data_IF_530491861338
#
_entry.id   IF_530491861338
#
_cell.length_a   1.000
_cell.length_b   1.000
_cell.length_c   1.000
_cell.angle_alpha   90.00
_cell.angle_beta   90.00
_cell.angle_gamma   90.00
#
_symmetry.space_group_name_H-M   'P 1'
#
loop_
_entity.id
_entity.type
_entity.pdbx_description
1 polymer ?
#
# COMPACT_ATOMS: atom_id res chain seq x y z
N UNK A 1 21.22 33.13 40.20
CA UNK A 1 20.93 33.09 39.00
C UNK A 1 20.44 31.52 38.31
N UNK A 2 19.44 31.63 38.49
CA UNK A 2 18.78 29.97 38.44
C UNK A 2 18.69 29.81 37.33
N UNK A 3 18.56 28.00 36.72
CA UNK A 3 18.74 27.32 35.71
C UNK A 3 17.38 26.31 35.88
N UNK A 4 16.50 26.54 35.34
CA UNK A 4 15.52 25.63 34.58
C UNK A 4 15.09 24.25 34.68
N UNK A 5 14.62 23.44 35.40
CA UNK A 5 14.66 22.05 35.55
C UNK A 5 13.35 22.24 35.04
N UNK A 6 12.98 21.06 33.49
CA UNK A 6 11.91 21.17 32.58
C UNK A 6 11.10 19.77 33.11
N UNK A 7 9.99 20.09 34.24
CA UNK A 7 9.21 18.94 34.56
C UNK A 7 8.11 18.48 33.46
N UNK A 8 8.03 17.15 33.46
CA UNK A 8 7.10 16.92 32.54
C UNK A 8 5.28 17.17 33.56
N UNK A 9 4.95 17.41 32.60
CA UNK A 9 3.11 17.21 33.42
C UNK A 9 2.92 15.82 32.84
N UNK A 10 2.01 15.14 33.54
CA UNK A 10 1.61 13.63 33.26
C UNK A 10 0.05 14.73 32.96
N UNK A 11 -0.66 14.06 31.77
CA UNK A 11 -1.66 14.17 31.36
C UNK A 11 -2.94 13.50 31.73
N UNK A 12 -3.81 13.34 32.51
CA UNK A 12 -4.74 12.02 32.58
C UNK A 12 -6.09 11.35 31.39
N UNK A 13 -6.17 10.20 31.50
CA UNK A 13 -7.00 9.36 30.96
C UNK A 13 -7.99 10.10 30.78
N UNK A 14 -9.18 10.13 29.95
CA UNK A 14 -10.57 10.13 29.38
C UNK A 14 -11.11 8.56 29.88
N UNK A 15 -11.80 8.57 30.59
CA UNK A 15 -12.79 7.50 31.53
C UNK A 15 -13.90 7.02 30.42
N UNK A 16 -14.29 5.77 29.71
CA UNK A 16 -15.53 5.13 29.45
C UNK A 16 -16.39 5.58 29.67
N UNK A 17 -17.40 5.71 28.66
CA UNK A 17 -18.79 5.98 28.94
C UNK A 17 -19.19 4.91 27.83
N UNK A 18 -19.92 3.60 28.49
CA UNK A 18 -20.68 2.56 28.07
C UNK A 18 -21.93 3.20 28.15
N UNK A 19 -23.17 3.34 27.03
CA UNK A 19 -24.51 2.81 27.29
C UNK A 19 -24.71 2.06 26.66
N UNK A 20 -26.01 1.34 27.14
CA UNK A 20 -26.95 0.45 26.58
C UNK A 20 -27.55 0.53 25.60
N UNK A 21 -27.33 -0.32 23.85
CA UNK A 21 -28.41 -0.13 23.18
C UNK A 21 -29.31 -1.50 23.34
N UNK A 22 -30.24 -1.39 23.01
CA UNK A 22 -31.58 -1.92 23.27
C UNK A 22 -31.22 -3.44 22.95
N UNK A 23 -31.40 -4.97 23.34
CA UNK A 23 -31.42 -6.23 22.89
C UNK A 23 -32.59 -6.32 22.55
N UNK A 24 -32.56 -7.60 21.09
CA UNK A 24 -33.78 -8.03 21.06
C UNK A 24 -33.34 -9.64 21.12
N UNK A 25 -34.45 -10.29 21.98
CA UNK A 25 -34.48 -11.57 22.15
C UNK A 25 -34.18 -12.48 21.53
N UNK A 26 -33.50 -13.41 21.37
CA UNK A 26 -33.20 -14.60 20.43
C UNK A 26 -33.92 -15.77 20.60
N UNK A 27 -33.98 -16.51 19.25
CA UNK A 27 -34.58 -17.75 18.98
C UNK A 27 -33.80 -18.94 19.78
N UNK A 28 -34.66 -19.47 20.54
CA UNK A 28 -33.96 -20.95 21.22
C UNK A 28 -33.58 -21.79 19.79
N UNK A 29 -32.45 -22.52 20.13
CA UNK A 29 -31.82 -23.81 19.64
C UNK A 29 -32.88 -24.84 19.35
N UNK A 30 -32.82 -25.91 17.95
CA UNK A 30 -33.09 -27.09 18.12
C UNK A 30 -32.52 -27.68 18.70
N UNK A 31 -33.38 -28.36 20.06
CA UNK A 31 -32.23 -29.87 20.28
C UNK A 31 -33.08 -31.31 20.15
N UNK A 32 -33.14 -32.12 19.39
CA UNK A 32 -34.02 -33.60 19.38
C UNK A 32 -33.37 -34.59 20.34
N UNK A 33 -34.40 -35.17 20.86
CA UNK A 33 -34.34 -36.70 21.02
C UNK A 33 -36.07 -37.25 21.17
N UNK A 34 -36.20 -38.05 20.30
CA UNK A 34 -37.49 -38.54 20.48
C UNK A 34 -37.60 -39.82 21.53
N UNK A 35 -38.94 -39.93 22.21
CA UNK A 35 -39.39 -41.04 22.75
C UNK A 35 -41.03 -40.92 23.15
N UNK A 36 -41.44 -41.77 22.43
CA UNK A 36 -43.06 -41.82 22.44
C UNK A 36 -43.93 -42.31 23.69
N UNK A 37 -45.51 -42.44 23.89
CA UNK A 37 -46.33 -43.55 24.08
C UNK A 37 -47.38 -42.85 24.35
N UNK A 38 -48.68 -43.36 23.94
CA UNK A 38 -50.03 -43.45 24.47
C UNK A 38 -50.69 -42.18 25.17
N UNK A 39 -52.09 -42.06 24.70
CA UNK A 39 -52.97 -42.66 24.22
C UNK A 39 -54.38 -41.71 24.29
N UNK A 40 -56.20 -41.94 23.60
CA UNK A 40 -56.26 -41.17 23.15
C UNK A 40 -57.44 -40.97 24.00
N UNK A 41 -58.45 -39.67 23.83
CA UNK A 41 -59.91 -39.37 24.33
C UNK A 41 -60.69 -37.87 23.61
N UNK A 42 -62.10 -38.86 23.60
CA UNK A 42 -62.80 -37.70 22.42
C UNK A 42 -63.15 -36.29 23.12
N UNK A 43 -63.89 -35.64 22.10
CA UNK A 43 -64.19 -34.18 22.19
C UNK A 43 -64.86 -33.48 21.41
N UNK A 44 -65.54 -34.33 20.46
CA UNK A 44 -66.12 -32.98 19.18
C UNK A 44 -67.10 -32.08 19.51
N UNK A 45 -67.21 -30.98 19.29
CA UNK A 45 -68.29 -29.68 19.84
C UNK A 45 -68.16 -28.87 18.96
N UNK A 46 -69.58 -28.68 18.63
CA UNK A 46 -69.29 -28.13 16.88
C UNK A 46 -69.33 -26.04 17.89
N UNK A 47 -68.93 -25.38 16.49
CA UNK A 47 -69.38 -24.23 15.78
C UNK A 47 -70.44 -23.03 16.49
N UNK A 48 -70.04 -21.67 16.91
CA UNK A 48 -71.15 -20.98 15.53
C UNK A 48 -70.73 -19.96 14.85
N UNK A 49 -70.58 -19.92 13.85
CA UNK A 49 -69.91 -18.71 12.39
C UNK A 49 -70.95 -17.18 13.20
N UNK A 50 -69.66 -16.17 13.30
CA UNK A 50 -70.21 -14.88 12.69
C UNK A 50 -71.09 -13.90 13.39
N UNK A 51 -71.38 -13.16 12.95
CA UNK A 51 -70.65 -11.96 11.92
C UNK A 51 -69.80 -10.02 12.61
N UNK A 52 -68.95 -9.64 11.99
CA UNK A 52 -68.73 -8.20 11.70
C UNK A 52 -68.66 -7.27 12.76
N UNK A 53 -67.29 -6.46 12.08
CA UNK A 53 -67.53 -4.94 12.13
C UNK A 53 -66.07 -4.70 11.52
N UNK A 54 -65.70 -4.28 9.98
CA UNK A 54 -64.92 -3.55 9.27
C UNK A 54 -65.10 -2.10 10.10
N UNK A 55 -64.07 -1.28 10.06
CA UNK A 55 -64.24 0.02 9.49
C UNK A 55 -63.34 -0.36 7.61
N UNK A 56 -64.21 0.08 6.80
CA UNK A 56 -64.12 0.18 5.42
C UNK A 56 -62.92 1.57 5.36
N UNK A 57 -61.82 1.41 5.29
CA UNK A 57 -60.64 2.23 4.79
C UNK A 57 -60.83 2.66 3.14
N UNK A 58 -61.66 3.67 3.18
CA UNK A 58 -62.03 4.13 1.91
C UNK A 58 -60.96 4.17 0.81
N UNK A 59 -60.84 3.27 -0.08
CA UNK A 59 -59.85 3.34 -1.43
C UNK A 59 -60.51 4.71 -2.35
N UNK A 60 -59.99 5.42 -1.97
CA UNK A 60 -60.27 6.80 -2.99
C UNK A 60 -58.77 7.01 -3.81
N UNK A 61 -59.26 6.59 -5.06
CA UNK A 61 -58.36 6.98 -6.47
C UNK A 61 -57.88 8.29 -6.20
N UNK A 62 -56.91 8.71 -6.18
CA UNK A 62 -56.17 10.15 -6.40
C UNK A 62 -55.07 9.90 -7.34
N UNK A 63 -55.47 9.83 -8.26
CA UNK A 63 -54.88 10.77 -9.89
C UNK A 63 -54.14 11.92 -9.52
N UNK A 64 -52.78 11.74 -9.60
CA UNK A 64 -52.04 13.49 -9.62
C UNK A 64 -51.14 13.14 -8.79
N UNK A 65 -50.06 12.33 -9.28
CA UNK A 65 -48.42 13.26 -9.23
C UNK A 65 -47.40 13.66 -8.35
N UNK A 66 -46.05 13.93 -8.22
CA UNK A 66 -45.41 12.72 -8.90
C UNK A 66 -44.34 12.30 -7.79
N UNK A 67 -44.04 11.12 -7.46
CA UNK A 67 -42.78 10.82 -6.97
C UNK A 67 -41.56 11.49 -7.83
N UNK A 68 -41.39 12.63 -7.38
CA UNK A 68 -39.78 13.10 -8.06
C UNK A 68 -39.09 12.25 -8.48
N UNK A 69 -38.98 11.88 -10.07
CA UNK A 69 -38.06 11.16 -10.54
C UNK A 69 -36.75 11.48 -10.35
N UNK A 70 -36.12 10.37 -9.32
CA UNK A 70 -34.54 11.00 -8.81
C UNK A 70 -33.89 10.71 -10.72
N UNK A 71 -33.25 12.22 -10.64
CA UNK A 71 -32.81 12.21 -12.02
C UNK A 71 -31.52 10.99 -12.67
N UNK A 72 -31.97 10.44 -13.39
CA UNK A 72 -31.29 9.27 -14.29
C UNK A 72 -29.80 9.56 -14.29
N UNK A 73 -29.31 11.19 -14.21
CA UNK A 73 -28.35 11.32 -14.43
C UNK A 73 -27.85 11.53 -12.98
N UNK A 74 -28.30 11.49 -12.05
CA UNK A 74 -28.23 10.67 -10.17
C UNK A 74 -27.90 9.38 -10.12
N UNK A 75 -28.78 8.79 -10.92
CA UNK A 75 -28.49 7.10 -10.51
C UNK A 75 -27.27 6.39 -11.46
N UNK A 76 -27.18 7.14 -12.84
CA UNK A 76 -25.66 7.56 -13.27
C UNK A 76 -24.39 7.79 -12.46
N UNK A 77 -24.93 8.50 -11.85
CA UNK A 77 -23.39 9.30 -11.06
C UNK A 77 -23.23 8.62 -9.63
N UNK A 78 -24.43 7.80 -9.36
CA UNK A 78 -24.03 6.21 -8.48
C UNK A 78 -23.69 5.12 -8.66
N UNK A 79 -23.87 5.02 -9.81
CA UNK A 79 -23.63 3.67 -11.04
C UNK A 79 -21.94 4.55 -11.12
N UNK A 80 -21.59 5.58 -11.47
CA UNK A 80 -20.40 6.10 -11.75
C UNK A 80 -19.31 6.25 -10.35
N UNK A 81 -20.20 6.40 -9.34
CA UNK A 81 -19.73 6.24 -7.80
C UNK A 81 -19.04 5.06 -7.46
N UNK A 82 -19.69 3.78 -7.84
CA UNK A 82 -19.55 2.25 -7.48
C UNK A 82 -18.87 1.97 -8.98
N UNK A 83 -18.24 2.72 -9.58
CA UNK A 83 -17.48 2.22 -10.74
C UNK A 83 -16.19 2.73 -10.35
N UNK A 84 -15.36 3.25 -10.15
CA UNK A 84 -13.68 4.02 -9.45
C UNK A 84 -13.69 2.90 -8.53
N UNK A 85 -14.00 1.84 -7.85
CA UNK A 85 -13.09 1.18 -6.80
C UNK A 85 -12.85 0.19 -6.75
N UNK A 86 -12.60 -0.31 -8.58
CA UNK A 86 -11.99 -1.81 -9.18
C UNK A 86 -11.34 -1.29 -10.64
N UNK A 87 -10.64 -0.49 -11.07
CA UNK A 87 -9.93 -0.61 -11.73
C UNK A 87 -8.74 -0.58 -11.83
N UNK A 88 -7.93 -0.49 -10.36
CA UNK A 88 -6.42 -0.26 -10.97
C UNK A 88 -5.33 -1.78 -9.90
N UNK A 89 -6.55 -2.92 -10.26
CA UNK A 89 -6.10 -4.41 -9.69
C UNK A 89 -5.60 -4.78 -11.24
N UNK A 90 -4.08 -5.05 -11.29
CA UNK A 90 -3.51 -6.07 -12.26
C UNK A 90 -4.05 -7.06 -12.25
N UNK A 91 -4.69 -7.77 -14.04
CA UNK A 91 -5.23 -8.82 -13.93
C UNK A 91 -4.78 -10.23 -13.81
N UNK A 92 -3.21 -10.57 -13.23
CA UNK A 92 -2.81 -11.35 -12.69
C UNK A 92 -3.44 -11.76 -11.47
N UNK A 93 -3.34 -10.78 -10.45
CA UNK A 93 -3.87 -10.71 -9.40
C UNK A 93 -4.81 -10.56 -8.42
N UNK A 94 -4.63 -11.02 -7.53
CA UNK A 94 -6.61 -10.87 -6.66
C UNK A 94 -6.40 -9.59 -5.45
N UNK A 95 -7.15 -8.21 -5.50
CA UNK A 95 -7.19 -7.53 -4.69
C UNK A 95 -8.32 -7.36 -3.76
N UNK A 96 -7.65 -6.89 -2.58
CA UNK A 96 -8.94 -7.16 -1.69
C UNK A 96 -9.15 -5.83 -0.75
N UNK A 97 -9.74 -4.93 -0.44
CA UNK A 97 -9.55 -3.78 0.66
C UNK A 97 -9.73 -4.46 2.01
N UNK A 98 -8.54 -3.73 2.75
CA UNK A 98 -8.76 -4.23 3.96
C UNK A 98 -9.53 -2.84 5.00
N UNK A 99 -10.10 -3.97 6.27
CA UNK A 99 -11.06 -3.00 7.18
C UNK A 99 -10.37 -1.36 7.96
N UNK A 100 -9.12 -1.19 7.26
CA UNK A 100 -7.69 -0.08 7.65
C UNK A 100 -7.92 -0.34 6.17
N UNK A 101 -7.91 1.49 5.99
CA UNK A 101 -7.36 2.28 4.56
C UNK A 101 -6.14 2.38 3.75
N UNK A 102 -6.72 1.37 2.86
CA UNK A 102 -5.62 0.28 2.19
C UNK A 102 -5.95 -1.34 1.65
N UNK A 103 -4.93 -1.56 0.73
CA UNK A 103 -5.29 -2.78 -0.15
C UNK A 103 -3.96 -3.81 0.00
N UNK A 104 -4.86 -5.14 -0.38
CA UNK A 104 -4.24 -6.25 0.05
C UNK A 104 -4.12 -6.89 -1.16
N UNK A 105 -3.12 -7.02 -1.84
CA UNK A 105 -2.45 -7.52 -3.33
C UNK A 105 -1.78 -9.30 -3.31
N UNK A 106 -2.73 -10.20 -3.60
CA UNK A 106 -2.19 -11.35 -3.91
C UNK A 106 -1.55 -11.50 -5.43
N UNK A 107 -0.81 -11.98 -5.12
CA UNK A 107 -0.48 -12.19 -7.28
C UNK A 107 0.83 -13.93 -6.91
N UNK A 108 0.27 -14.26 -6.13
CA UNK A 108 1.00 -15.50 -5.97
C UNK A 108 0.88 -16.52 -7.02
N UNK A 109 1.62 -17.49 -7.51
CA UNK A 109 1.93 -18.36 -8.36
C UNK A 109 1.25 -17.99 -9.83
N UNK A 110 1.89 -17.01 -9.66
CA UNK A 110 1.23 -16.20 -11.13
C UNK A 110 1.89 -16.23 -12.33
N UNK A 111 3.00 -16.57 -12.51
CA UNK A 111 4.49 -16.68 -13.34
C UNK A 111 5.04 -15.86 -13.80
N UNK A 112 4.75 -14.97 -12.92
CA UNK A 112 5.40 -13.27 -12.89
C UNK A 112 6.72 -13.40 -13.11
N UNK A 113 6.87 -12.41 -14.83
CA UNK A 113 8.43 -12.69 -14.43
C UNK A 113 8.82 -11.56 -14.69
N UNK A 114 8.06 -10.26 -14.75
CA UNK A 114 8.71 -8.81 -14.13
C UNK A 114 7.12 -8.40 -13.59
N UNK A 115 7.32 -7.55 -12.05
CA UNK A 115 6.23 -6.13 -11.55
C UNK A 115 5.33 -6.08 -12.27
N UNK A 116 3.69 -6.18 -12.26
CA UNK A 116 2.93 -5.52 -12.73
C UNK A 116 3.07 -4.25 -12.03
N UNK A 117 1.69 -3.16 -12.71
CA UNK A 117 1.48 -1.74 -11.98
C UNK A 117 0.71 -2.26 -11.14
N UNK A 118 0.80 -1.44 -9.78
CA UNK A 118 0.35 -2.02 -9.01
C UNK A 118 0.05 -0.51 -7.83
N UNK A 119 -1.61 -0.58 -7.67
CA UNK A 119 -2.12 0.14 -6.97
C UNK A 119 -1.16 1.27 -5.81
N UNK A 120 -1.33 2.93 -5.58
CA UNK A 120 -0.66 3.03 -4.63
C UNK A 120 -0.85 2.94 -2.95
N UNK A 121 -2.00 2.47 -2.92
CA UNK A 121 -2.69 2.60 -1.64
C UNK A 121 -2.56 0.20 -1.32
N UNK A 122 -1.46 0.21 -1.51
CA UNK A 122 -1.42 -1.44 -1.59
C UNK A 122 -0.46 -1.11 -0.01
N UNK A 123 -0.87 -2.24 0.59
CA UNK A 123 -0.45 -2.39 2.27
C UNK A 123 0.31 -3.66 2.02
N UNK A 124 -0.65 -4.40 1.43
CA UNK A 124 0.55 -6.17 1.40
C UNK A 124 0.46 -6.36 -0.12
N UNK A 125 1.60 -7.08 -0.22
CA UNK A 125 2.03 -7.61 -1.46
C UNK A 125 2.06 -8.80 -1.50
N UNK A 126 1.89 -9.19 -2.14
CA UNK A 126 2.17 -10.75 -2.21
C UNK A 126 2.50 -11.71 -3.95
N UNK A 127 4.00 -11.71 -3.74
CA UNK A 127 4.47 -11.87 -4.91
C UNK A 127 5.73 -13.62 -4.80
N UNK A 128 4.98 -14.26 -4.03
CA UNK A 128 6.02 -15.13 -3.79
C UNK A 128 5.43 -16.53 -4.84
N UNK A 129 5.97 -17.17 -5.21
CA UNK A 129 6.10 -18.30 -6.21
C UNK A 129 5.91 -18.30 -7.61
N UNK A 130 6.33 -17.19 -8.12
CA UNK A 130 6.92 -16.32 -8.89
C UNK A 130 8.27 -16.83 -9.67
N UNK A 131 8.46 -16.02 -11.10
CA UNK A 131 9.72 -15.96 -11.93
C UNK A 131 10.19 -14.77 -11.99
N UNK A 132 10.14 -13.97 -10.53
CA UNK A 132 11.51 -13.05 -10.99
C UNK A 132 12.31 -13.15 -10.40
N UNK A 133 13.22 -12.38 -11.54
CA UNK A 133 14.66 -12.92 -11.00
C UNK A 133 15.55 -11.08 -10.72
N UNK A 134 14.94 -10.57 -10.59
CA UNK A 134 14.84 -9.23 -10.18
C UNK A 134 13.89 -7.86 -9.86
N UNK A 135 14.16 -7.10 -9.35
CA UNK A 135 13.03 -5.75 -9.14
C UNK A 135 13.57 -4.33 -9.18
N UNK A 136 13.33 -3.94 -10.56
CA UNK A 136 13.58 -2.23 -10.84
C UNK A 136 14.05 -1.39 -9.63
N UNK A 137 14.94 -0.88 -9.86
CA UNK A 137 15.15 0.37 -8.86
C UNK A 137 13.93 1.73 -8.63
N UNK A 138 13.24 1.80 -7.65
CA UNK A 138 12.08 2.48 -7.68
C UNK A 138 10.66 1.94 -7.84
N UNK A 139 10.46 0.37 -8.21
CA UNK A 139 9.30 -0.34 -8.11
C UNK A 139 8.41 -0.13 -6.87
N UNK A 140 9.11 0.31 -5.60
CA UNK A 140 7.81 0.15 -4.73
C UNK A 140 8.08 2.07 -4.30
N UNK A 141 8.60 2.45 -4.71
CA UNK A 141 8.41 3.99 -4.24
C UNK A 141 7.26 4.67 -4.45
N UNK A 142 6.30 4.33 -5.13
CA UNK A 142 4.92 4.69 -5.06
C UNK A 142 4.04 4.20 -4.77
N UNK A 143 4.71 3.32 -3.69
CA UNK A 143 4.12 2.43 -2.80
C UNK A 143 4.02 2.92 -1.71
N UNK A 144 3.75 4.55 -0.64
CA UNK A 144 3.99 4.90 0.31
C UNK A 144 3.68 4.02 1.64
N UNK A 145 2.60 3.47 1.61
CA UNK A 145 1.48 2.45 2.41
C UNK A 145 2.11 0.89 2.42
N UNK A 146 3.16 0.78 1.70
CA UNK A 146 3.54 -0.84 1.82
C UNK A 146 4.25 -1.08 3.12
N UNK A 147 3.79 -2.07 3.62
CA UNK A 147 4.10 -2.43 4.93
C UNK A 147 4.59 -4.02 4.60
N UNK A 148 4.15 -4.81 3.71
CA UNK A 148 4.54 -6.31 3.83
C UNK A 148 4.59 -6.86 2.44
N UNK A 149 5.72 -7.66 2.53
CA UNK A 149 6.18 -7.66 1.23
C UNK A 149 6.59 -9.35 0.98
N UNK A 150 6.31 -10.04 0.77
CA UNK A 150 6.58 -11.40 0.22
C UNK A 150 6.79 -11.85 -0.97
N UNK A 151 8.15 -12.21 -1.56
CA UNK A 151 8.84 -12.25 -2.42
C UNK A 151 9.82 -13.56 -2.26
N UNK A 152 9.54 -14.56 -1.57
CA UNK A 152 9.82 -15.68 -1.22
C UNK A 152 9.33 -16.26 -2.45
N UNK A 153 10.19 -17.95 -2.43
CA UNK A 153 9.97 -18.84 -3.93
C UNK A 153 10.09 -17.98 -5.11
N UNK A 154 10.98 -17.24 -5.59
CA UNK A 154 11.44 -16.70 -7.08
C UNK A 154 12.88 -16.81 -6.87
N UNK A 155 13.43 -17.13 -8.41
CA UNK A 155 14.34 -17.21 -9.18
C UNK A 155 15.64 -16.37 -9.01
N UNK A 156 15.69 -15.95 -7.86
CA UNK A 156 16.37 -14.33 -7.66
C UNK A 156 17.93 -14.11 -8.45
N UNK A 157 18.46 -13.16 -9.31
CA UNK A 157 19.88 -13.49 -9.95
C UNK A 157 20.12 -12.50 -8.97
N UNK A 158 20.76 -12.30 -7.84
CA UNK A 158 21.87 -11.67 -7.01
C UNK A 158 23.16 -11.06 -7.63
N UNK A 159 22.75 -10.27 -7.85
CA UNK A 159 23.77 -9.55 -8.53
C UNK A 159 23.13 -8.22 -8.39
N UNK A 160 24.10 -6.88 -8.97
CA UNK A 160 23.43 -5.90 -9.02
C UNK A 160 22.47 -5.10 -9.11
N UNK A 161 21.83 -6.18 -9.95
CA UNK A 161 19.61 -5.32 -10.47
C UNK A 161 19.24 -5.68 -8.67
N UNK A 162 19.77 -6.68 -7.97
CA UNK A 162 18.60 -7.04 -6.83
C UNK A 162 19.04 -5.99 -5.35
N UNK A 163 20.12 -4.55 -5.45
CA UNK A 163 20.59 -4.27 -4.75
C UNK A 163 19.72 -3.61 -4.31
N UNK A 164 18.74 -2.34 -5.16
CA UNK A 164 17.58 -2.32 -4.58
C UNK A 164 16.50 -2.89 -3.50
N UNK A 165 16.38 -3.94 -4.01
CA UNK A 165 15.27 -5.03 -3.04
C UNK A 165 16.15 -5.17 -1.59
N UNK A 166 17.47 -5.82 -1.37
CA UNK A 166 17.77 -6.25 -0.47
C UNK A 166 18.15 -4.56 0.50
N UNK A 167 18.28 -3.71 -0.33
CA UNK A 167 17.78 -2.59 0.55
C UNK A 167 17.01 -1.88 1.18
N UNK A 168 15.89 -2.51 0.48
CA UNK A 168 14.28 -2.20 0.68
C UNK A 168 13.78 -2.94 1.82
N UNK A 169 14.35 -4.02 1.72
CA UNK A 169 14.07 -5.19 2.32
C UNK A 169 14.78 -5.15 3.99
N UNK A 170 16.03 -4.71 3.97
CA UNK A 170 17.16 -4.20 4.89
C UNK A 170 16.37 -3.22 6.11
N UNK A 171 15.71 -1.78 5.34
CA UNK A 171 14.95 -0.97 5.78
C UNK A 171 13.44 -1.15 6.50
N UNK A 172 12.69 -1.54 5.80
CA UNK A 172 11.30 -2.43 5.87
C UNK A 172 10.95 -3.41 6.70
N UNK A 173 11.99 -4.52 6.53
CA UNK A 173 11.39 -6.00 7.02
C UNK A 173 12.43 -6.74 6.99
N UNK A 174 13.50 -6.57 7.67
CA UNK A 174 14.80 -7.07 7.57
C UNK A 174 14.69 -8.90 8.25
N UNK A 175 13.56 -9.61 8.69
CA UNK A 175 13.14 -10.70 8.58
C UNK A 175 13.40 -11.40 7.35
N UNK A 176 12.90 -10.92 6.29
CA UNK A 176 12.54 -11.22 4.79
C UNK A 176 13.73 -11.64 4.34
N UNK A 177 14.95 -10.91 4.63
CA UNK A 177 15.79 -10.88 3.90
C UNK A 177 16.52 -12.60 4.34
N UNK A 178 16.42 -13.13 5.04
CA UNK A 178 16.90 -14.59 5.40
C UNK A 178 15.66 -15.39 4.52
N UNK A 179 15.12 -15.08 4.33
CA UNK A 179 13.57 -15.83 3.74
C UNK A 179 13.80 -15.69 1.79
N UNK A 180 14.44 -14.79 1.80
CA UNK A 180 14.64 -14.55 0.23
C UNK A 180 15.86 -15.28 0.12
N UNK A 181 16.19 -16.50 -0.87
CA UNK A 181 17.05 -16.86 -1.73
C UNK A 181 17.71 -17.11 -2.78
N UNK A 182 18.87 -17.00 -3.22
CA UNK A 182 19.47 -16.80 -4.48
C UNK A 182 19.28 -18.09 -5.23
N UNK A 183 19.19 -17.61 -6.54
CA UNK A 183 18.75 -19.16 -7.98
C UNK A 183 20.13 -18.95 -8.33
N UNK A 184 20.67 -17.72 -8.77
CA UNK A 184 21.67 -17.55 -9.88
C UNK A 184 22.62 -16.05 -9.23
N UNK A 185 23.50 -15.63 -9.61
CA UNK A 185 24.76 -16.93 -9.98
C UNK A 185 24.81 -18.13 -9.50
N UNK A 186 25.62 -19.45 -9.88
CA UNK A 186 26.08 -20.34 -8.74
C UNK A 186 26.60 -20.15 -7.82
N UNK A 187 27.66 -19.19 -7.83
CA UNK A 187 28.43 -18.58 -6.41
C UNK A 187 27.82 -18.22 -5.39
N UNK A 188 26.48 -17.83 -5.43
CA UNK A 188 25.48 -17.46 -4.49
C UNK A 188 24.47 -17.83 -4.49
N UNK A 189 24.62 -18.92 -5.30
CA UNK A 189 23.36 -19.66 -5.39
C UNK A 189 22.90 -20.84 -4.02
N UNK A 190 21.51 -20.86 -3.65
CA UNK A 190 20.93 -20.88 -2.44
C UNK A 190 21.96 -19.81 -1.01
N UNK A 191 21.93 -19.30 -1.08
CA UNK A 191 22.56 -18.42 -0.10
C UNK A 191 21.28 -17.41 -0.21
N UNK A 192 21.23 -17.15 1.36
CA UNK A 192 20.20 -16.08 1.81
C UNK A 192 20.74 -14.68 1.56
N UNK A 193 19.75 -13.72 1.22
CA UNK A 193 20.61 -12.28 0.23
C UNK A 193 20.91 -11.44 1.22
N UNK A 194 20.45 -12.03 2.82
CA UNK A 194 20.86 -10.97 4.11
C UNK A 194 22.09 -11.63 4.48
N UNK A 195 22.78 -12.41 3.74
CA UNK A 195 24.44 -12.68 4.47
C UNK A 195 25.24 -12.53 2.90
N UNK A 196 24.58 -12.27 1.74
CA UNK A 196 25.71 -11.77 1.15
C UNK A 196 25.90 -10.21 1.32
N UNK A 197 27.26 -9.89 1.17
CA UNK A 197 27.67 -8.50 1.50
C UNK A 197 27.74 -7.64 0.39
N UNK A 198 27.51 -6.21 -0.05
CA UNK A 198 27.84 -5.56 -1.24
C UNK A 198 28.60 -5.95 -2.20
N UNK A 199 30.16 -6.54 -2.20
CA UNK A 199 30.71 -7.36 -2.91
C UNK A 199 30.40 -7.43 -3.62
N UNK A 200 29.30 -8.80 -2.87
CA UNK A 200 29.48 -10.44 -3.32
C UNK A 200 28.02 -10.28 -5.01
N UNK A 201 27.16 -9.12 -4.60
CA UNK A 201 26.33 -8.80 -5.45
C UNK A 201 26.76 -8.04 -6.46
N UNK A 202 28.16 -8.04 -6.50
CA UNK A 202 29.15 -7.49 -7.47
C UNK A 202 29.23 -5.88 -6.81
N UNK A 203 30.20 -4.97 -7.27
CA UNK A 203 30.87 -4.25 -6.42
C UNK A 203 29.53 -2.92 -6.83
N UNK A 204 28.46 -2.82 -6.30
CA UNK A 204 27.25 -2.09 -6.67
C UNK A 204 27.80 -0.93 -6.48
N UNK A 205 28.54 -0.01 -6.68
CA UNK A 205 29.61 1.14 -6.44
C UNK A 205 29.20 2.13 -7.41
N UNK A 206 28.40 3.44 -6.63
CA UNK A 206 28.54 4.08 -7.88
C UNK A 206 28.40 4.81 -9.00
N UNK A 207 27.23 4.24 -9.82
CA UNK A 207 26.54 4.58 -10.63
C UNK A 207 25.26 6.33 -10.38
N UNK A 208 25.59 6.73 -8.93
CA UNK A 208 25.60 8.20 -8.83
C UNK A 208 26.09 8.91 -10.11
N UNK A 209 25.57 9.20 -11.19
CA UNK A 209 26.31 10.16 -12.02
C UNK A 209 27.29 10.83 -11.60
N UNK A 210 28.47 10.45 -11.20
CA UNK A 210 29.77 11.06 -11.46
C UNK A 210 29.80 11.65 -12.56
N UNK A 211 28.70 12.59 -13.62
CA UNK A 211 28.76 13.57 -14.16
C UNK A 211 29.32 14.68 -14.41
N UNK A 212 29.95 15.16 -12.57
CA UNK A 212 31.11 15.92 -12.26
C UNK A 212 32.10 15.15 -12.31
N UNK A 213 32.65 14.17 -12.09
CA UNK A 213 34.11 13.45 -11.97
C UNK A 213 34.69 12.68 -13.50
N UNK A 214 33.91 12.92 -14.57
CA UNK A 214 34.48 12.33 -15.83
C UNK A 214 33.76 13.26 -17.23
N UNK A 215 33.09 14.51 -16.87
CA UNK A 215 32.90 15.83 -17.61
C UNK A 215 33.53 16.88 -17.39
N UNK A 216 34.84 16.90 -18.33
CA UNK A 216 35.76 17.75 -18.41
C UNK A 216 35.31 19.43 -17.85
N UNK A 217 34.40 19.25 -16.45
CA UNK A 217 34.22 20.78 -16.24
C UNK A 217 35.04 21.64 -15.12
N UNK A 218 35.97 20.33 -14.38
CA UNK A 218 37.23 20.89 -13.54
C UNK A 218 37.89 21.19 -14.61
N UNK A 219 38.25 20.23 -15.38
CA UNK A 219 39.47 21.22 -16.33
C UNK A 219 39.24 22.69 -16.83
N UNK A 220 37.68 23.03 -17.13
CA UNK A 220 37.60 23.96 -18.06
C UNK A 220 37.61 24.77 -16.54
N UNK A 221 37.06 24.87 -15.91
CA UNK A 221 36.89 25.52 -14.56
C UNK A 221 38.70 25.93 -14.31
N UNK A 222 39.32 24.81 -13.86
CA UNK A 222 40.81 25.30 -14.15
C UNK A 222 41.71 26.53 -15.22
N UNK A 223 41.05 25.94 -16.22
CA UNK A 223 41.47 26.55 -17.38
C UNK A 223 40.87 28.30 -17.20
N UNK A 224 40.02 28.18 -17.17
CA UNK A 224 39.21 29.83 -16.81
C UNK A 224 40.14 30.36 -15.56
N UNK A 225 40.27 29.81 -14.80
CA UNK A 225 41.11 29.86 -13.68
C UNK A 225 42.57 31.03 -13.75
N UNK A 226 42.92 29.89 -14.83
CA UNK A 226 44.54 30.54 -15.10
C UNK A 226 44.76 31.32 -16.15
N UNK A 227 43.72 31.48 -16.71
CA UNK A 227 43.20 32.60 -17.99
C UNK A 227 43.26 33.98 -17.05
N UNK A 228 42.56 33.77 -16.25
CA UNK A 228 41.67 35.47 -15.37
C UNK A 228 42.80 35.37 -14.85
N UNK A 229 43.74 34.97 -14.00
CA UNK A 229 44.85 35.20 -13.25
C UNK A 229 45.72 35.75 -14.07
N UNK A 230 46.30 35.36 -15.19
CA UNK A 230 47.38 35.42 -16.52
C UNK A 230 46.57 36.99 -17.03
N UNK A 231 45.36 37.15 -17.18
CA UNK A 231 45.19 38.45 -17.48
C UNK A 231 45.13 39.58 -16.54
N UNK A 232 45.13 39.34 -14.97
CA UNK A 232 45.12 40.23 -14.09
C UNK A 232 46.40 40.80 -13.72
N UNK A 233 47.63 39.84 -14.03
CA UNK A 233 48.98 39.93 -13.64
C UNK A 233 49.25 40.79 -14.99
N UNK A 234 48.68 40.36 -16.26
CA UNK A 234 49.30 41.21 -17.66
C UNK A 234 48.82 42.89 -17.48
N UNK A 235 47.67 43.01 -16.76
CA UNK A 235 46.96 44.25 -16.48
C UNK A 235 47.81 45.11 -15.77
N UNK A 236 47.92 44.37 -14.52
CA UNK A 236 49.13 44.66 -13.86
C UNK A 236 50.25 45.33 -13.83
N UNK A 237 50.35 44.58 -14.72
CA UNK A 237 52.26 44.88 -15.33
C UNK A 237 52.16 46.15 -16.69
N UNK A 238 50.81 45.88 -17.21
CA UNK A 238 51.11 46.96 -18.28
C UNK A 238 50.98 48.24 -17.17
N UNK A 239 49.88 48.38 -16.53
CA UNK A 239 49.70 49.76 -15.50
C UNK A 239 50.72 50.01 -14.48
N UNK A 240 51.19 48.77 -14.52
CA UNK A 240 52.85 49.22 -13.59
C UNK A 240 54.16 50.03 -14.36
N UNK A 241 54.06 49.35 -15.75
CA UNK A 241 54.87 50.41 -17.11
C UNK A 241 54.56 51.66 -17.11
N UNK A 242 52.91 51.76 -17.41
CA UNK A 242 52.14 53.02 -18.10
C UNK A 242 52.67 54.18 -16.68
N UNK A 243 52.96 53.61 -15.55
CA UNK A 243 53.39 54.96 -14.57
C UNK A 243 54.65 54.92 -14.08
N UNK A 244 55.43 54.06 -14.77
CA UNK A 244 56.82 54.42 -15.02
C UNK A 244 57.56 55.16 -16.02
N UNK A 245 56.37 55.92 -16.82
CA UNK A 245 56.81 56.12 -18.26
C UNK A 245 56.43 57.94 -17.90
N UNK A 246 55.75 57.88 -17.18
CA UNK A 246 54.76 59.59 -16.97
C UNK A 246 56.12 59.95 -15.07
#
# INVERSE_FOLDING_TARGET
MGSLLGARKSLPLPKNKFTPIHSCPHHPAFNGVQRGSARPGLGTLYLPQSPACFPEEKAETREGSPACPMPAWEALFLLWATAEATKDCPIPCTCRALETMGLWVDCRGRGLTALPTLPARTRHLLLANNSLQSVPPGAFDHLPQLQTLDVTQNPWHCDCSLTYLRLWLEDRTPEALLQVRCASPSLAAHGPLGQLTGYQLGSCGWQLQASWVRSGVLWDVALVAVAALGLALLAGLLCATTEALD
#
